data_IF_627368207247
#
_entry.id   IF_627368207247
#
_cell.length_a   1.000
_cell.length_b   1.000
_cell.length_c   1.000
_cell.angle_alpha   90.00
_cell.angle_beta   90.00
_cell.angle_gamma   90.00
#
_symmetry.space_group_name_H-M   'P 1'
#
loop_
_entity.id
_entity.type
_entity.pdbx_description
1 polymer ?
#
# COMPACT_ATOMS: atom_id res chain seq x y z
N UNK A 1 8.34 -6.66 36.28
CA UNK A 1 7.35 -8.13 35.98
C UNK A 1 6.12 -7.75 34.58
N UNK A 2 7.01 -6.83 33.57
CA UNK A 2 6.01 -6.08 32.20
C UNK A 2 5.71 -7.72 31.24
N UNK A 3 4.32 -8.52 31.17
CA UNK A 3 4.07 -9.18 30.69
C UNK A 3 4.06 -8.45 29.33
N UNK A 4 4.27 -8.89 28.35
CA UNK A 4 4.26 -9.00 26.98
C UNK A 4 2.80 -9.36 26.03
N UNK A 5 2.32 -8.85 25.89
CA UNK A 5 0.60 -9.02 25.40
C UNK A 5 1.19 -10.29 24.17
N UNK A 6 0.35 -10.98 24.11
CA UNK A 6 0.30 -11.50 22.61
C UNK A 6 0.26 -10.58 21.36
N UNK A 7 1.27 -10.91 20.89
CA UNK A 7 1.10 -10.17 19.62
C UNK A 7 0.13 -11.65 18.42
N UNK A 8 -1.03 -11.47 18.60
CA UNK A 8 -1.77 -12.09 17.80
C UNK A 8 -1.30 -13.01 15.93
N UNK A 9 -1.02 -13.42 15.80
CA UNK A 9 -0.65 -14.37 14.49
C UNK A 9 -1.92 -13.42 13.58
N UNK A 10 -1.28 -12.85 12.73
CA UNK A 10 -2.09 -12.09 11.23
C UNK A 10 -1.44 -12.51 10.18
N UNK A 11 -1.68 -14.07 10.11
CA UNK A 11 -1.95 -15.00 9.27
C UNK A 11 -3.22 -15.43 9.07
N UNK A 12 -4.30 -14.65 8.99
CA UNK A 12 -5.36 -15.53 8.52
C UNK A 12 -4.39 -15.56 6.70
N UNK A 13 -4.16 -16.49 6.16
CA UNK A 13 -4.09 -16.67 5.03
C UNK A 13 -5.27 -16.60 3.80
N UNK A 14 -4.64 -15.33 3.09
CA UNK A 14 -5.74 -15.09 2.05
C UNK A 14 -6.16 -16.17 1.34
N UNK A 15 -8.13 -16.14 1.36
CA UNK A 15 -8.88 -17.21 0.95
C UNK A 15 -8.43 -17.67 -0.70
N UNK A 16 -8.10 -18.40 -0.53
CA UNK A 16 -7.91 -18.79 -2.21
C UNK A 16 -8.62 -18.13 -3.64
N UNK A 17 -8.37 -17.32 -4.37
CA UNK A 17 -9.15 -16.82 -5.01
C UNK A 17 -9.28 -15.63 -4.96
N UNK A 18 -9.04 -14.61 -3.80
CA UNK A 18 -9.60 -12.80 -3.62
C UNK A 18 -7.93 -12.38 -3.87
N UNK A 19 -7.78 -11.26 -4.62
CA UNK A 19 -7.13 -10.04 -5.13
C UNK A 19 -7.03 -9.15 -4.59
N UNK A 20 -6.07 -9.00 -3.50
CA UNK A 20 -5.70 -7.85 -2.55
C UNK A 20 -6.27 -6.46 -3.49
N UNK A 21 -6.56 -5.72 -2.42
CA UNK A 21 -6.71 -3.85 -2.99
C UNK A 21 -4.88 -3.40 -2.65
N UNK A 22 -4.54 -2.95 -3.90
CA UNK A 22 -3.57 -2.35 -3.79
C UNK A 22 -3.55 -0.72 -3.73
N UNK A 23 -2.71 -0.06 -3.34
CA UNK A 23 -2.61 1.03 -3.88
C UNK A 23 -1.05 1.46 -3.78
N UNK A 24 -0.73 2.61 -4.85
CA UNK A 24 0.30 3.12 -5.19
C UNK A 24 0.52 4.47 -4.37
N UNK A 25 2.12 4.42 -3.68
CA UNK A 25 2.43 6.00 -2.88
C UNK A 25 3.76 6.52 -3.17
N UNK A 26 3.90 7.21 -4.26
CA UNK A 26 5.18 7.78 -4.73
C UNK A 26 4.98 9.10 -4.89
N UNK A 27 6.02 9.96 -5.62
CA UNK A 27 5.57 11.32 -6.38
C UNK A 27 4.91 10.69 -7.50
N UNK A 28 3.57 11.40 -7.83
CA UNK A 28 3.30 11.07 -9.02
C UNK A 28 3.96 10.54 -10.32
N UNK A 29 4.74 11.43 -10.77
CA UNK A 29 5.69 11.50 -11.72
C UNK A 29 6.72 10.14 -11.95
N UNK A 30 6.81 9.61 -10.77
CA UNK A 30 7.36 8.22 -10.48
C UNK A 30 7.41 7.08 -10.90
N UNK A 31 6.43 6.52 -10.69
CA UNK A 31 5.70 5.41 -10.97
C UNK A 31 5.21 5.03 -12.52
N UNK A 32 5.36 5.63 -13.51
CA UNK A 32 5.69 5.51 -14.77
C UNK A 32 7.15 5.50 -15.34
N UNK A 33 8.26 5.95 -14.58
CA UNK A 33 9.61 6.05 -14.50
C UNK A 33 10.29 4.40 -14.10
N UNK A 34 9.51 3.85 -12.91
CA UNK A 34 10.11 2.86 -12.29
C UNK A 34 9.41 1.81 -12.61
N UNK A 35 8.16 1.91 -12.45
CA UNK A 35 7.62 0.10 -12.79
C UNK A 35 6.79 0.78 -14.59
N UNK A 36 7.45 -0.25 -15.17
CA UNK A 36 7.25 -0.63 -16.77
C UNK A 36 5.85 -1.52 -17.13
N UNK A 37 5.26 -1.00 -18.31
CA UNK A 37 4.12 -1.56 -18.45
C UNK A 37 3.77 -3.24 -18.37
N UNK A 38 4.74 -3.95 -18.48
CA UNK A 38 4.77 -5.50 -18.06
C UNK A 38 4.41 -5.45 -16.92
N UNK A 39 5.59 -4.79 -16.08
CA UNK A 39 5.02 -5.03 -14.41
C UNK A 39 4.27 -4.51 -13.80
N UNK A 40 3.47 -3.15 -14.31
CA UNK A 40 2.16 -2.69 -13.88
C UNK A 40 1.16 -3.55 -14.28
N UNK A 41 0.98 -4.21 -15.52
CA UNK A 41 0.02 -5.04 -16.22
C UNK A 41 -0.02 -6.34 -15.07
N UNK A 42 1.21 -6.95 -14.64
CA UNK A 42 1.34 -8.10 -13.94
C UNK A 42 1.13 -7.72 -12.14
N UNK A 43 1.37 -6.25 -11.68
CA UNK A 43 0.53 -5.64 -10.54
C UNK A 43 -0.95 -5.77 -10.48
N UNK A 44 -1.82 -5.20 -11.74
CA UNK A 44 -3.08 -5.39 -11.94
C UNK A 44 -3.37 -6.20 -12.15
N UNK A 45 -2.59 -7.39 -12.36
CA UNK A 45 -3.43 -8.94 -12.90
C UNK A 45 -3.61 -9.43 -11.21
N UNK A 46 -2.58 -9.24 -10.22
CA UNK A 46 -2.68 -10.21 -9.07
C UNK A 46 -3.14 -9.28 -7.70
N UNK A 47 -3.58 -7.94 -8.21
CA UNK A 47 -4.13 -7.52 -6.99
C UNK A 47 -5.01 -5.82 -8.02
N UNK A 48 -6.40 -5.63 -7.16
CA UNK A 48 -7.19 -4.58 -7.11
C UNK A 48 -6.23 -3.37 -7.02
N UNK A 49 -5.57 -2.62 -8.34
CA UNK A 49 -4.77 -1.59 -8.33
C UNK A 49 -5.37 -1.05 -9.39
N UNK A 50 -5.41 0.25 -8.90
CA UNK A 50 -5.95 1.38 -9.93
C UNK A 50 -4.46 2.12 -10.37
N UNK A 51 -3.94 1.94 -11.65
CA UNK A 51 -2.41 2.35 -11.91
C UNK A 51 -2.50 3.98 -12.40
N UNK A 52 -3.86 4.34 -12.54
CA UNK A 52 -3.86 5.97 -12.32
C UNK A 52 -4.46 6.76 -11.45
N UNK A 53 -4.43 5.86 -10.26
CA UNK A 53 -4.11 6.86 -8.78
C UNK A 53 -3.06 6.41 -8.35
N UNK A 54 -1.60 7.47 -8.17
CA UNK A 54 -0.60 7.42 -7.76
C UNK A 54 -0.39 8.45 -6.49
N UNK A 55 -0.84 7.85 -5.10
CA UNK A 55 -0.57 8.84 -3.63
C UNK A 55 0.56 9.77 -3.24
N UNK A 56 0.40 10.92 -3.56
CA UNK A 56 1.66 11.78 -2.95
C UNK A 56 1.04 13.07 -1.54
N UNK A 57 -0.19 12.28 -1.24
CA UNK A 57 -0.85 13.18 -0.08
C UNK A 57 -1.74 12.29 -0.01
N UNK A 58 -1.91 11.28 1.57
CA UNK A 58 -3.07 10.98 1.89
C UNK A 58 -4.18 11.50 2.90
N UNK A 59 -4.08 12.87 2.91
CA UNK A 59 -5.12 13.92 3.45
C UNK A 59 -6.02 14.21 2.11
N UNK A 60 -5.71 13.76 0.94
CA UNK A 60 -6.75 13.95 -0.29
C UNK A 60 -7.71 13.44 -0.56
N UNK A 61 -8.73 13.58 -0.49
CA UNK A 61 -10.70 12.86 -0.11
C UNK A 61 -10.14 11.00 -1.16
N UNK A 62 -9.80 11.39 -2.19
CA UNK A 62 -9.86 10.07 -3.26
C UNK A 62 -8.20 9.03 -2.58
N UNK A 63 -7.21 9.59 -2.18
CA UNK A 63 -6.13 8.86 -1.36
C UNK A 63 -6.64 8.23 -0.04
N UNK A 64 -7.35 9.35 0.90
CA UNK A 64 -8.20 8.64 1.71
C UNK A 64 -9.18 7.43 1.58
N UNK A 65 -9.80 7.62 0.84
CA UNK A 65 -10.79 6.42 0.75
C UNK A 65 -10.06 5.65 -0.01
N UNK A 66 -9.11 5.56 -0.98
CA UNK A 66 -8.37 4.50 -1.43
C UNK A 66 -7.79 3.84 -0.09
N UNK A 67 -6.91 4.30 0.53
CA UNK A 67 -6.00 4.15 1.67
C UNK A 67 -7.54 3.44 2.90
N UNK A 68 -8.39 3.86 2.95
CA UNK A 68 -9.12 2.89 3.83
C UNK A 68 -9.39 1.57 3.45
N UNK A 69 -9.64 1.34 2.25
CA UNK A 69 -9.74 0.00 1.03
C UNK A 69 -8.54 -0.86 1.51
N UNK A 70 -7.16 -0.28 1.41
CA UNK A 70 -6.10 -1.09 0.67
C UNK A 70 -5.56 -1.93 2.05
N UNK A 71 -5.55 -3.01 1.41
CA UNK A 71 -4.43 -4.10 1.89
C UNK A 71 -3.58 -4.38 2.10
N UNK A 72 -2.64 -3.48 0.74
CA UNK A 72 -1.24 -3.53 0.83
C UNK A 72 -1.14 -2.09 0.16
N UNK A 73 0.40 -1.86 0.24
CA UNK A 73 0.24 -0.28 0.09
C UNK A 73 2.01 -0.37 -0.86
N UNK A 74 1.70 -0.39 -1.85
CA UNK A 74 3.79 -0.28 -2.35
C UNK A 74 4.18 1.21 -2.69
N UNK A 75 5.04 1.20 -1.83
CA UNK A 75 5.89 2.67 -1.69
C UNK A 75 7.05 2.90 -2.01
N UNK A 76 7.60 3.92 -2.69
CA UNK A 76 8.46 4.48 -3.31
C UNK A 76 8.96 5.60 -2.72
N UNK A 77 10.00 6.08 -3.14
CA UNK A 77 10.87 7.67 -3.65
C UNK A 77 9.10 8.33 -3.56
N UNK A 78 9.40 9.74 -2.65
CA UNK A 78 8.22 10.67 -2.47
C UNK A 78 7.18 10.17 -1.67
N UNK A 79 6.72 8.80 -1.01
CA UNK A 79 6.19 8.20 -0.38
C UNK A 79 5.43 9.35 0.63
N UNK A 80 4.49 9.82 1.35
CA UNK A 80 4.11 10.68 1.99
C UNK A 80 4.66 9.85 3.55
N UNK A 81 4.64 10.36 4.91
CA UNK A 81 4.95 9.89 6.08
C UNK A 81 3.83 9.02 6.30
N UNK A 82 4.31 8.06 6.87
CA UNK A 82 3.00 7.04 7.21
C UNK A 82 3.02 7.07 8.54
N UNK A 83 2.23 8.14 9.04
CA UNK A 83 2.24 8.61 10.98
C UNK A 83 1.15 7.53 10.89
N UNK A 84 1.18 7.96 12.51
CA UNK A 84 -0.04 7.24 13.25
C UNK A 84 -1.57 7.52 12.68
N UNK A 85 -1.79 9.05 12.36
CA UNK A 85 -2.57 9.31 11.88
C UNK A 85 -2.98 8.44 10.36
N UNK A 86 -2.39 8.32 9.73
CA UNK A 86 -2.54 7.72 8.43
C UNK A 86 -2.78 6.10 8.79
N UNK A 87 -2.28 5.95 9.67
CA UNK A 87 -2.60 4.47 9.72
C UNK A 87 -3.49 4.03 10.34
N UNK A 88 -4.42 5.06 10.95
CA UNK A 88 -5.64 4.69 11.74
C UNK A 88 -6.76 5.17 10.22
N UNK A 89 -6.42 5.67 9.49
CA UNK A 89 -7.07 5.77 8.49
C UNK A 89 -7.02 4.51 7.44
N UNK A 90 -6.02 3.47 7.75
CA UNK A 90 -6.32 2.51 6.79
C UNK A 90 -5.84 1.02 7.41
N UNK A 91 -7.34 0.64 8.18
CA UNK A 91 -7.42 -0.10 8.97
C UNK A 91 -7.59 -1.60 8.10
N UNK A 92 -7.78 -1.51 7.12
CA UNK A 92 -7.02 -3.01 6.22
C UNK A 92 -6.15 -3.18 5.73
N UNK A 93 -5.19 -2.74 6.33
CA UNK A 93 -3.76 -1.90 5.79
C UNK A 93 -3.11 -3.62 6.49
N UNK A 94 -2.35 -4.36 5.30
CA UNK A 94 -1.49 -5.69 6.50
C UNK A 94 0.04 -5.57 6.03
N UNK A 95 0.46 -4.81 4.59
CA UNK A 95 1.24 -4.74 3.98
C UNK A 95 2.01 -3.42 3.61
N UNK A 96 3.33 -3.25 3.48
CA UNK A 96 3.94 -2.01 3.20
C UNK A 96 5.40 -2.50 2.75
N UNK A 97 5.05 -2.71 0.96
CA UNK A 97 6.02 -3.23 0.03
C UNK A 97 6.47 -1.32 -0.27
N UNK A 98 8.16 -1.50 0.18
CA UNK A 98 8.89 -0.42 -0.15
C UNK A 98 9.84 -0.40 -0.80
N UNK A 99 9.80 0.04 -2.18
CA UNK A 99 10.74 -0.07 -3.66
C UNK A 99 11.71 0.94 -4.12
N UNK A 100 11.65 1.36 -3.22
CA UNK A 100 13.14 2.62 -3.11
C UNK A 100 14.62 1.62 -3.23
N UNK A 101 15.71 2.36 -3.74
CA UNK A 101 16.87 1.91 -3.66
C UNK A 101 17.46 2.50 -2.42
N UNK A 102 18.47 1.74 -2.19
CA UNK A 102 18.93 2.09 -0.91
C UNK A 102 19.08 3.67 -0.38
N UNK A 103 18.57 3.72 1.03
CA UNK A 103 18.93 5.07 1.48
C UNK A 103 20.20 5.42 2.29
#
# INVERSE_FOLDING_TARGET
MHHPAPVTDASAAPAPGRRPRALLAMHAGLASKLIDAPTMRRLTELSDLDPSLVVDDFAAPAASAALHEAEVLISCWGCPPLTEEVLALAPRLRVVIHAAGSV
#
